data_IF_282026773534
#
_entry.id   IF_282026773534
#
_cell.length_a   1.000
_cell.length_b   1.000
_cell.length_c   1.000
_cell.angle_alpha   90.00
_cell.angle_beta   90.00
_cell.angle_gamma   90.00
#
_symmetry.space_group_name_H-M   'P 1'
#
loop_
_entity.id
_entity.type
_entity.pdbx_description
1 polymer ?
#
# COMPACT_ATOMS: atom_id res chain seq x y z
N UNK A 1 29.19 -9.80 -21.10
CA UNK A 1 28.82 -8.69 -20.52
C UNK A 1 27.24 -8.07 -20.75
N UNK A 2 26.18 -7.96 -20.01
CA UNK A 2 25.15 -7.68 -20.22
C UNK A 2 25.34 -5.66 -20.11
N UNK A 3 25.12 -5.37 -20.66
CA UNK A 3 24.28 -3.68 -20.55
C UNK A 3 23.33 -3.46 -18.96
N UNK A 4 24.18 -2.92 -18.07
CA UNK A 4 23.58 -2.45 -16.96
C UNK A 4 22.51 -0.61 -17.49
N UNK A 5 21.15 -1.38 -17.21
CA UNK A 5 20.09 -0.55 -17.08
C UNK A 5 19.40 0.60 -15.62
N UNK A 6 19.80 1.83 -15.66
CA UNK A 6 19.05 1.92 -14.48
C UNK A 6 18.06 2.81 -14.62
N UNK A 7 16.97 2.98 -13.92
CA UNK A 7 15.65 3.65 -13.59
C UNK A 7 16.24 5.00 -12.83
N UNK A 8 15.35 6.05 -12.76
CA UNK A 8 15.31 7.04 -11.94
C UNK A 8 15.31 6.45 -10.57
N UNK A 9 15.88 7.57 -9.90
CA UNK A 9 16.12 6.93 -8.43
C UNK A 9 16.19 8.07 -7.85
N UNK A 10 15.66 8.11 -6.38
CA UNK A 10 15.48 8.99 -5.53
C UNK A 10 15.89 8.50 -4.15
N UNK A 11 16.02 9.17 -2.93
CA UNK A 11 15.38 8.75 -1.44
C UNK A 11 13.77 9.04 -1.29
N UNK A 12 13.39 7.98 0.05
CA UNK A 12 11.72 8.91 0.10
C UNK A 12 11.64 9.95 0.20
N UNK A 13 12.10 10.73 1.05
CA UNK A 13 11.82 12.21 1.44
C UNK A 13 11.95 13.17 -0.50
N UNK A 14 13.08 12.28 -0.84
CA UNK A 14 13.08 13.28 -2.93
C UNK A 14 11.53 12.97 -3.55
N UNK A 15 11.39 11.42 -3.63
CA UNK A 15 10.02 10.97 -3.89
C UNK A 15 9.07 12.21 -4.05
N UNK A 16 8.71 12.44 -2.07
CA UNK A 16 7.70 12.72 -1.71
C UNK A 16 7.19 14.06 -2.41
N UNK A 17 8.82 14.74 -3.32
CA UNK A 17 8.67 15.90 -3.77
C UNK A 17 8.38 15.73 -5.29
N UNK A 18 8.57 14.90 -5.87
CA UNK A 18 8.40 13.94 -7.22
C UNK A 18 7.24 13.68 -7.75
N UNK A 19 6.66 14.30 -8.79
CA UNK A 19 5.44 13.70 -9.56
C UNK A 19 5.99 13.36 -10.63
N UNK A 20 5.73 11.45 -10.72
CA UNK A 20 6.13 11.16 -12.02
C UNK A 20 5.21 11.13 -13.19
N UNK A 21 5.78 10.74 -14.68
CA UNK A 21 4.75 10.79 -15.60
C UNK A 21 3.76 9.46 -15.68
N UNK A 22 2.99 9.38 -16.44
CA UNK A 22 2.04 8.30 -16.46
C UNK A 22 2.76 7.29 -16.92
N UNK A 23 2.68 6.37 -16.13
CA UNK A 23 3.79 4.43 -16.04
C UNK A 23 4.87 5.37 -15.83
N UNK A 24 5.64 5.99 -15.78
CA UNK A 24 7.35 6.01 -15.34
C UNK A 24 7.37 5.21 -13.77
N UNK A 25 8.14 4.66 -14.21
CA UNK A 25 8.79 3.65 -12.93
C UNK A 25 9.97 4.28 -12.13
N UNK A 26 9.87 4.39 -10.75
CA UNK A 26 11.21 5.04 -10.41
C UNK A 26 11.75 3.99 -9.69
N UNK A 27 13.22 4.29 -8.74
CA UNK A 27 13.59 3.33 -7.61
C UNK A 27 13.58 4.26 -6.44
N UNK A 28 12.97 4.05 -4.67
CA UNK A 28 12.88 4.60 -3.95
C UNK A 28 14.23 3.75 -3.35
N UNK A 29 15.81 4.56 -2.85
CA UNK A 29 16.67 3.54 -2.11
C UNK A 29 16.68 3.72 -1.04
N UNK A 30 15.81 4.45 -0.59
CA UNK A 30 15.52 4.13 1.13
C UNK A 30 14.69 2.73 1.52
N UNK A 31 13.44 2.60 0.85
CA UNK A 31 12.50 1.82 0.59
C UNK A 31 12.69 0.42 -0.22
N UNK A 32 13.76 0.32 -1.05
CA UNK A 32 14.32 -0.40 -1.79
C UNK A 32 13.39 -0.97 -2.61
N UNK A 33 12.07 -0.40 -3.02
CA UNK A 33 11.04 -0.72 -3.74
C UNK A 33 11.24 0.05 -4.94
N UNK A 34 10.41 -0.38 -6.34
CA UNK A 34 10.27 0.54 -7.42
C UNK A 34 8.54 1.01 -6.78
N UNK A 35 8.90 2.32 -7.64
CA UNK A 35 7.12 3.36 -7.48
C UNK A 35 6.84 3.46 -8.81
N UNK A 36 5.36 3.48 -8.62
CA UNK A 36 4.72 3.38 -10.40
C UNK A 36 4.10 4.79 -10.55
N UNK A 37 4.37 5.61 -11.22
CA UNK A 37 4.00 6.99 -11.57
C UNK A 37 2.24 7.76 -11.84
N UNK A 38 1.68 8.44 -11.90
CA UNK A 38 -0.13 8.41 -12.78
C UNK A 38 0.14 10.10 -12.90
N UNK A 39 0.89 10.47 -12.41
CA UNK A 39 1.35 12.16 -13.22
C UNK A 39 0.49 12.86 -12.52
N UNK A 40 0.08 12.36 -11.06
CA UNK A 40 -0.78 13.70 -9.94
C UNK A 40 -0.38 13.14 -8.95
N UNK A 41 0.32 12.14 -8.29
CA UNK A 41 0.26 11.66 -7.02
C UNK A 41 2.24 12.10 -6.66
N UNK A 42 2.36 12.80 -5.87
CA UNK A 42 3.72 12.87 -5.35
C UNK A 42 3.59 11.91 -4.68
N UNK A 43 5.35 11.30 -5.19
CA UNK A 43 5.69 10.12 -4.76
C UNK A 43 5.27 8.61 -5.73
N UNK A 44 4.52 9.11 -6.14
CA UNK A 44 3.89 7.91 -7.05
C UNK A 44 3.28 7.03 -5.63
N UNK A 45 3.17 5.25 -6.29
CA UNK A 45 2.82 4.27 -5.24
C UNK A 45 3.60 3.32 -5.58
N UNK A 46 4.38 3.42 -4.40
CA UNK A 46 5.72 2.07 -3.78
C UNK A 46 4.98 0.49 -3.94
N UNK A 47 5.72 -0.24 -4.43
CA UNK A 47 5.45 -1.63 -4.41
C UNK A 47 5.49 -1.90 -3.08
N UNK A 48 4.90 -3.10 -2.68
CA UNK A 48 4.97 -4.00 -1.49
C UNK A 48 6.28 -4.86 -1.70
N UNK A 49 7.05 -4.48 -0.62
CA UNK A 49 8.60 -5.53 -0.74
C UNK A 49 7.53 -7.90 0.17
N UNK A 50 8.56 -8.11 -0.40
CA UNK A 50 7.97 -9.41 -0.18
C UNK A 50 7.94 -9.68 1.38
N UNK A 51 8.55 -8.88 1.98
CA UNK A 51 8.80 -9.53 3.23
C UNK A 51 7.47 -8.85 4.33
N UNK A 52 6.80 -7.79 3.21
CA UNK A 52 5.86 -6.92 3.74
C UNK A 52 6.05 -5.83 5.01
N UNK A 53 7.67 -5.55 4.78
CA UNK A 53 8.37 -4.51 5.74
C UNK A 53 7.80 -2.90 5.76
N UNK A 54 6.92 -2.42 4.53
CA UNK A 54 6.91 -1.35 4.06
C UNK A 54 5.21 -1.75 4.07
N UNK A 55 4.64 -2.02 4.24
CA UNK A 55 3.26 -2.22 4.17
C UNK A 55 2.54 -1.55 5.64
N UNK A 56 1.45 -1.03 5.17
CA UNK A 56 0.38 -0.01 6.33
C UNK A 56 -0.93 -0.53 5.65
N UNK A 57 -1.81 -0.93 6.04
CA UNK A 57 -3.10 -1.45 6.33
C UNK A 57 -4.49 -0.52 6.70
N UNK A 58 -5.27 -0.01 5.93
CA UNK A 58 -5.68 1.04 6.37
C UNK A 58 -6.87 0.36 7.03
N UNK A 59 -7.66 1.20 8.21
CA UNK A 59 -8.26 0.79 9.21
C UNK A 59 -9.48 -0.28 8.45
N UNK A 60 -9.82 -0.07 7.40
CA UNK A 60 -11.14 0.11 6.60
C UNK A 60 -12.41 -0.19 7.63
N UNK A 61 -13.96 -0.63 6.98
CA UNK A 61 -14.65 -0.40 7.84
C UNK A 61 -15.75 -1.32 7.16
N UNK A 62 -16.97 -2.06 8.00
CA UNK A 62 -18.28 -3.04 7.79
C UNK A 62 -18.53 -3.14 6.55
N UNK A 63 -18.40 -1.72 5.65
CA UNK A 63 -18.98 -1.95 4.46
C UNK A 63 -17.58 -2.17 3.55
N UNK A 64 -16.46 -2.23 4.01
CA UNK A 64 -14.94 -2.17 2.89
C UNK A 64 -13.80 -2.71 3.87
N UNK A 65 -13.64 -3.63 4.19
CA UNK A 65 -12.22 -4.27 4.74
C UNK A 65 -10.98 -3.58 4.86
N UNK A 66 -10.17 -4.09 5.77
CA UNK A 66 -9.09 -3.34 5.42
C UNK A 66 -8.16 -4.90 4.50
N UNK A 67 -8.42 -6.03 4.91
CA UNK A 67 -8.34 -7.14 3.76
C UNK A 67 -9.38 -7.85 3.56
N UNK A 68 -9.80 -8.18 2.37
CA UNK A 68 -10.96 -8.29 1.79
C UNK A 68 -10.77 -9.41 1.10
N UNK A 69 -11.97 -10.45 0.61
CA UNK A 69 -11.85 -11.48 -0.41
C UNK A 69 -12.42 -10.74 -1.85
N UNK A 70 -12.32 -10.61 -2.97
CA UNK A 70 -12.23 -10.33 -4.30
C UNK A 70 -14.21 -10.65 -4.55
N UNK A 71 -14.83 -9.14 -4.55
CA UNK A 71 -16.41 -9.57 -4.75
C UNK A 71 -17.12 -9.79 -3.47
N UNK A 72 -16.37 -9.31 -2.04
CA UNK A 72 -16.80 -9.58 -1.12
C UNK A 72 -16.52 -8.95 0.10
N UNK A 73 -16.48 -7.34 -0.32
CA UNK A 73 -15.91 -6.32 0.71
C UNK A 73 -15.91 -6.09 2.26
N UNK A 74 -17.42 -6.73 2.05
CA UNK A 74 -17.76 -6.43 3.72
C UNK A 74 -17.37 -7.49 4.38
N UNK A 75 -16.56 -9.23 4.33
CA UNK A 75 -16.00 -9.96 4.48
C UNK A 75 -14.07 -9.82 4.77
N UNK A 76 -13.74 -9.83 5.86
CA UNK A 76 -12.39 -10.28 6.01
C UNK A 76 -11.74 -9.55 7.10
N UNK A 77 -10.72 -8.52 7.62
CA UNK A 77 -10.53 -8.13 8.64
C UNK A 77 -10.25 -6.29 8.70
N UNK A 78 -10.74 -6.05 9.83
CA UNK A 78 -10.70 -4.30 10.31
C UNK A 78 -10.08 -3.98 11.23
N UNK A 79 -9.92 -3.13 11.25
CA UNK A 79 -10.28 -2.17 12.88
C UNK A 79 -10.84 -1.33 12.80
N UNK A 80 -11.27 -0.67 13.92
CA UNK A 80 -12.13 0.16 14.46
C UNK A 80 -11.22 1.80 15.20
N UNK A 81 -10.10 1.06 15.12
CA UNK A 81 -9.08 2.34 15.91
C UNK A 81 -7.85 1.55 16.72
N UNK A 82 -7.17 2.44 17.08
CA UNK A 82 -6.00 2.54 17.90
C UNK A 82 -6.15 1.15 18.65
N UNK A 83 -4.96 -0.06 18.75
CA UNK A 83 -5.48 -1.03 19.73
C UNK A 83 -6.27 -2.02 19.38
N UNK A 84 -7.15 -2.30 18.08
CA UNK A 84 -8.27 -3.04 18.05
C UNK A 84 -7.88 -3.80 16.80
N UNK A 85 -8.85 -4.70 16.70
CA UNK A 85 -8.78 -5.72 15.80
C UNK A 85 -10.54 -6.40 15.49
N UNK A 86 -10.86 -6.44 14.25
CA UNK A 86 -12.19 -6.81 14.01
C UNK A 86 -12.39 -7.67 12.91
N UNK A 87 -12.56 -9.65 13.23
CA UNK A 87 -13.06 -10.18 12.36
C UNK A 87 -14.57 -9.82 12.30
N UNK A 88 -15.06 -10.10 10.30
CA UNK A 88 -16.14 -9.11 10.16
C UNK A 88 -17.00 -9.91 8.90
N UNK A 89 -17.99 -10.42 8.99
CA UNK A 89 -18.43 -11.25 7.68
C UNK A 89 -19.84 -10.04 7.26
N UNK A 90 -20.64 -10.35 6.03
CA UNK A 90 -21.38 -9.84 5.58
C UNK A 90 -21.59 -8.50 6.15
N UNK A 91 -20.40 -7.46 6.60
CA UNK A 91 -20.84 -6.25 7.21
C UNK A 91 -21.15 -6.37 8.94
N UNK A 92 -20.80 -7.46 9.38
CA UNK A 92 -21.01 -7.70 10.92
C UNK A 92 -19.95 -7.63 11.49
N UNK A 93 -19.50 -7.27 12.67
CA UNK A 93 -18.37 -7.41 13.13
C UNK A 93 -18.59 -8.93 13.87
N UNK A 94 -18.01 -9.63 13.90
CA UNK A 94 -18.37 -11.26 14.43
C UNK A 94 -17.16 -11.46 15.57
N UNK A 95 -16.57 -10.96 15.75
CA UNK A 95 -14.95 -10.59 16.34
C UNK A 95 -14.57 -9.83 16.74
N UNK A 96 -14.33 -8.83 17.90
CA UNK A 96 -13.82 -7.80 18.04
C UNK A 96 -12.92 -8.39 19.32
N UNK A 97 -11.25 -7.70 19.52
CA UNK A 97 -10.39 -7.92 20.19
C UNK A 97 -10.01 -6.40 20.24
N UNK A 98 -9.78 -5.87 21.68
CA UNK A 98 -9.49 -4.48 22.25
C UNK A 98 -8.80 -4.06 23.24
#
# INVERSE_FOLDING_TARGET
MATQVQFRRGTTGEHSAFTGAVGEVTVDTEKKVLCIHDATTAGGFPLLREDFSNSNLSLGSLSSCALKFVNDPDTGIMSTGQDQIQLVTGGVARLTID
#
